data_IF_252650394673
#
_entry.id   IF_252650394673
#
_cell.length_a   1.000
_cell.length_b   1.000
_cell.length_c   1.000
_cell.angle_alpha   90.00
_cell.angle_beta   90.00
_cell.angle_gamma   90.00
#
_symmetry.space_group_name_H-M   'P 1'
#
loop_
_entity.id
_entity.type
_entity.pdbx_description
1 polymer ?
#
# COMPACT_ATOMS: atom_id res chain seq x y z
N UNK A 1 1.75 -16.18 4.23
CA UNK A 1 1.95 -15.23 2.99
C UNK A 1 1.76 -14.01 2.86
N UNK A 2 2.79 -13.16 2.06
CA UNK A 2 2.38 -11.89 2.43
C UNK A 2 2.54 -11.23 0.69
N UNK A 3 1.32 -10.45 0.44
CA UNK A 3 0.81 -9.53 -0.66
C UNK A 3 1.22 -8.20 -0.37
N UNK A 4 2.25 -7.69 -1.38
CA UNK A 4 2.62 -6.46 -1.67
C UNK A 4 2.09 -5.53 -2.89
N UNK A 5 0.97 -4.42 -2.38
CA UNK A 5 0.19 -3.79 -3.08
C UNK A 5 1.36 -2.18 -3.43
N UNK A 6 1.47 -2.31 -4.66
CA UNK A 6 2.08 -0.89 -5.34
C UNK A 6 1.38 0.52 -5.28
N UNK A 7 1.78 1.79 -5.38
CA UNK A 7 1.16 3.01 -5.86
C UNK A 7 0.78 3.17 -6.92
N UNK A 8 0.07 4.12 -7.17
CA UNK A 8 -0.52 5.07 -8.49
C UNK A 8 0.90 5.24 -8.98
N UNK A 9 0.61 4.99 -10.73
CA UNK A 9 1.86 4.90 -11.68
C UNK A 9 2.63 3.77 -11.29
N UNK A 10 2.70 2.78 -10.60
CA UNK A 10 4.02 2.24 -10.30
C UNK A 10 3.60 0.49 -10.78
N UNK A 11 4.80 -0.30 -10.26
CA UNK A 11 4.64 -1.99 -10.34
C UNK A 11 5.23 -2.79 -9.47
N UNK A 12 4.73 -3.94 -9.71
CA UNK A 12 5.79 -4.63 -8.92
C UNK A 12 6.95 -4.79 -8.66
N UNK A 13 8.05 -4.31 -9.84
CA UNK A 13 9.25 -3.99 -9.88
C UNK A 13 9.76 -2.74 -9.51
N UNK A 14 8.96 -1.99 -8.49
CA UNK A 14 9.25 -1.14 -7.62
C UNK A 14 10.02 -1.29 -6.16
N UNK A 15 11.28 -0.25 -6.24
CA UNK A 15 11.92 -0.48 -5.24
C UNK A 15 11.94 -1.31 -4.09
N UNK A 16 10.68 -0.85 -3.50
CA UNK A 16 10.26 -1.12 -2.05
C UNK A 16 9.45 -2.82 -2.46
N UNK A 17 9.27 -2.83 -3.18
CA UNK A 17 8.35 -4.15 -3.40
C UNK A 17 9.74 -5.23 -3.65
N UNK A 18 10.67 -4.90 -4.51
CA UNK A 18 12.36 -5.98 -4.74
C UNK A 18 12.58 -5.70 -3.42
N UNK A 19 12.97 -4.58 -2.78
CA UNK A 19 13.34 -5.47 -0.71
C UNK A 19 12.73 -6.34 0.04
N UNK A 20 11.47 -6.12 -0.13
CA UNK A 20 10.69 -6.85 0.56
C UNK A 20 10.81 -8.34 0.13
N UNK A 21 10.86 -8.35 -1.38
CA UNK A 21 11.33 -9.92 -2.12
C UNK A 21 12.49 -10.41 -1.83
N UNK A 22 13.49 -9.53 -1.96
CA UNK A 22 14.49 -10.36 -1.74
C UNK A 22 14.91 -10.78 -0.17
N UNK A 23 14.06 -9.77 0.75
CA UNK A 23 14.49 -9.98 2.02
C UNK A 23 13.69 -11.57 2.36
N UNK A 24 12.60 -11.71 1.78
CA UNK A 24 11.52 -12.94 2.14
C UNK A 24 12.40 -13.80 1.64
N UNK A 25 13.09 -14.29 0.45
CA UNK A 25 13.65 -14.96 -0.61
C UNK A 25 15.02 -15.14 0.68
N UNK A 26 15.62 -13.98 1.04
CA UNK A 26 17.06 -14.29 2.07
C UNK A 26 16.67 -15.33 3.43
N UNK A 27 15.69 -15.51 3.36
CA UNK A 27 14.98 -15.92 4.94
C UNK A 27 14.02 -17.13 4.26
N UNK A 28 14.44 -17.86 2.99
CA UNK A 28 13.77 -19.07 2.42
C UNK A 28 12.38 -18.77 2.48
N UNK A 29 11.46 -17.83 2.57
CA UNK A 29 10.40 -17.21 2.85
C UNK A 29 9.38 -16.50 0.94
N UNK A 30 10.42 -17.01 0.05
CA UNK A 30 10.31 -16.38 -1.62
C UNK A 30 8.80 -16.61 -1.46
N UNK A 31 8.59 -18.02 -1.69
CA UNK A 31 7.48 -18.67 -2.46
C UNK A 31 6.29 -17.95 -1.64
N UNK A 32 6.18 -17.30 -0.86
CA UNK A 32 5.15 -16.68 0.33
C UNK A 32 4.89 -15.35 0.05
N UNK A 33 5.73 -14.29 -0.69
CA UNK A 33 5.32 -13.60 -1.60
C UNK A 33 4.79 -13.38 -2.45
N UNK A 34 4.16 -12.23 -2.84
CA UNK A 34 3.26 -12.20 -4.41
C UNK A 34 3.39 -10.34 -4.40
N UNK A 35 3.51 -9.93 -5.33
CA UNK A 35 3.04 -8.47 -5.77
C UNK A 35 2.61 -8.38 -7.31
N UNK A 36 0.98 -8.67 -7.13
CA UNK A 36 0.36 -8.22 -8.39
C UNK A 36 0.95 -7.06 -8.97
N UNK A 37 0.72 -7.06 -10.46
CA UNK A 37 0.60 -6.07 -10.98
C UNK A 37 -0.76 -5.59 -11.50
N UNK A 38 -0.94 -4.47 -10.75
CA UNK A 38 -2.59 -3.70 -10.76
C UNK A 38 -3.04 -3.10 -12.13
N UNK A 39 -4.28 -3.36 -12.94
CA UNK A 39 -4.82 -2.52 -13.76
C UNK A 39 -4.86 -0.98 -13.17
N UNK A 40 -4.91 -0.41 -14.61
CA UNK A 40 -5.45 1.25 -14.17
C UNK A 40 -6.50 1.50 -13.30
N UNK A 41 -7.74 0.64 -13.48
CA UNK A 41 -9.05 0.99 -13.39
C UNK A 41 -8.84 0.55 -11.48
N UNK A 42 -9.52 1.41 -10.32
CA UNK A 42 -9.67 1.04 -9.16
C UNK A 42 -10.53 -0.05 -8.68
N UNK A 43 -11.30 -0.37 -9.56
CA UNK A 43 -12.26 -1.27 -9.05
C UNK A 43 -12.27 -2.69 -9.58
N UNK A 44 -11.13 -2.38 -11.07
CA UNK A 44 -10.58 -3.80 -11.06
C UNK A 44 -9.71 -4.06 -10.34
N UNK A 45 -8.48 -3.17 -10.19
CA UNK A 45 -7.22 -3.69 -8.80
C UNK A 45 -8.02 -4.10 -7.19
N UNK A 46 -9.17 -3.75 -7.30
CA UNK A 46 -9.47 -3.62 -5.94
C UNK A 46 -10.24 -5.31 -5.90
N UNK A 47 -11.21 -5.63 -7.28
CA UNK A 47 -11.36 -7.01 -7.57
C UNK A 47 -10.36 -8.29 -7.67
N UNK A 48 -9.18 -7.71 -8.56
CA UNK A 48 -8.31 -8.30 -8.44
C UNK A 48 -7.08 -8.84 -7.19
N UNK A 49 -7.11 -8.16 -6.23
CA UNK A 49 -6.62 -7.67 -5.20
C UNK A 49 -7.63 -8.44 -3.71
N UNK A 50 -8.77 -8.48 -4.38
CA UNK A 50 -9.93 -9.22 -3.08
C UNK A 50 -9.98 -10.95 -3.57
N UNK A 51 -9.94 -11.26 -4.66
CA UNK A 51 -9.87 -12.63 -5.13
C UNK A 51 -8.79 -13.31 -4.74
N UNK A 52 -6.96 -12.25 -4.67
CA UNK A 52 -6.59 -12.55 -4.27
C UNK A 52 -5.93 -12.74 -2.60
N UNK A 53 -7.07 -12.35 -1.81
CA UNK A 53 -7.03 -12.33 -0.52
C UNK A 53 -7.76 -13.49 -0.06
N UNK A 54 -9.07 -13.96 -1.23
CA UNK A 54 -9.52 -15.01 -0.85
C UNK A 54 -9.34 -16.46 -1.39
N UNK A 55 -8.42 -16.65 -2.13
CA UNK A 55 -7.19 -17.44 -1.90
C UNK A 55 -6.01 -17.55 -0.95
N UNK A 56 -5.86 -16.97 -0.59
CA UNK A 56 -4.92 -16.87 0.46
C UNK A 56 -5.49 -16.42 1.84
N UNK A 57 -6.36 -17.03 2.76
CA UNK A 57 -7.10 -16.41 3.45
C UNK A 57 -5.94 -16.35 5.08
N UNK A 58 -6.16 -14.98 5.63
CA UNK A 58 -5.19 -15.15 6.72
C UNK A 58 -3.25 -14.14 6.13
N UNK A 59 -3.51 -14.06 4.93
CA UNK A 59 -2.31 -13.15 3.96
C UNK A 59 -2.41 -11.99 4.88
N UNK A 60 -1.16 -11.54 5.19
CA UNK A 60 -0.66 -10.04 5.66
C UNK A 60 -0.71 -9.13 4.54
N UNK A 61 -0.45 -7.83 4.57
CA UNK A 61 -0.40 -7.03 3.11
C UNK A 61 0.86 -5.75 3.84
N UNK A 62 1.07 -5.38 2.34
CA UNK A 62 2.27 -4.43 2.57
C UNK A 62 1.96 -3.56 1.24
N UNK A 63 1.53 -2.25 1.39
CA UNK A 63 0.87 -1.46 0.84
C UNK A 63 1.29 -0.03 0.86
N UNK A 64 2.28 0.30 -0.44
CA UNK A 64 2.52 1.71 -0.69
C UNK A 64 2.09 3.11 -1.31
N UNK A 65 1.92 3.83 -0.27
CA UNK A 65 0.93 5.06 -1.28
C UNK A 65 -0.61 4.85 -1.49
N UNK A 66 -1.25 5.13 -2.42
CA UNK A 66 -2.32 4.15 -3.50
C UNK A 66 -2.60 2.70 -2.67
N UNK A 67 -1.55 2.11 -2.87
CA UNK A 67 -1.44 0.66 -2.51
C UNK A 67 -2.05 0.18 -1.19
N UNK A 68 -1.05 1.51 0.35
CA UNK A 68 -1.64 1.91 1.07
C UNK A 68 -3.40 1.73 1.60
N UNK A 69 -4.28 2.60 0.55
CA UNK A 69 -5.47 2.34 0.75
C UNK A 69 -5.71 1.31 0.19
N UNK A 70 -5.89 0.70 -0.96
CA UNK A 70 -6.26 -0.66 -0.91
C UNK A 70 -5.89 -1.55 -0.03
N UNK A 71 -4.63 -2.10 0.98
CA UNK A 71 -4.25 -2.46 2.09
C UNK A 71 -5.40 -2.24 3.03
N UNK A 72 -5.53 -1.05 3.30
CA UNK A 72 -6.25 -0.73 4.59
C UNK A 72 -7.51 -1.61 4.27
N UNK A 73 -8.29 -1.00 3.18
CA UNK A 73 -9.78 -1.85 2.43
C UNK A 73 -9.82 -2.94 2.59
N UNK A 74 -8.70 -4.09 3.01
CA UNK A 74 -8.56 -5.08 2.57
C UNK A 74 -8.35 -5.76 3.48
N UNK A 75 -7.49 -5.15 4.75
CA UNK A 75 -7.53 -5.47 6.21
C UNK A 75 -8.70 -5.54 6.97
N UNK A 76 -9.29 -4.58 6.63
CA UNK A 76 -10.59 -4.33 7.32
C UNK A 76 -11.90 -5.82 7.18
N UNK A 77 -11.55 -5.82 5.69
CA UNK A 77 -12.61 -6.59 4.94
C UNK A 77 -12.60 -8.39 5.29
N UNK A 78 -11.05 -8.22 5.29
CA UNK A 78 -10.37 -9.62 5.48
C UNK A 78 -9.89 -10.05 6.65
N UNK A 79 -9.86 -9.17 7.81
CA UNK A 79 -9.41 -8.93 8.74
C UNK A 79 -7.85 -9.48 9.69
N UNK A 80 -6.89 -8.73 8.14
CA UNK A 80 -5.99 -9.16 7.64
C UNK A 80 -4.85 -7.92 8.51
N UNK A 81 -3.82 -8.54 8.74
CA UNK A 81 -2.59 -7.02 9.30
C UNK A 81 -2.29 -6.10 8.14
N UNK A 82 -1.70 -5.42 7.96
CA UNK A 82 -1.29 -4.34 7.07
C UNK A 82 -0.44 -3.40 7.72
N UNK A 83 1.02 -3.62 6.76
CA UNK A 83 1.86 -2.31 7.09
C UNK A 83 1.74 -1.46 5.82
N UNK A 84 1.84 -0.33 6.42
CA UNK A 84 1.32 0.82 5.38
C UNK A 84 2.63 2.05 5.10
N UNK A 85 3.09 2.21 3.98
CA UNK A 85 4.42 2.60 3.82
C UNK A 85 3.77 4.07 2.47
N UNK A 86 4.20 5.12 3.61
CA UNK A 86 3.34 6.12 3.59
C UNK A 86 2.11 6.41 3.12
N UNK A 87 1.20 5.90 3.00
CA UNK A 87 -0.30 5.69 2.79
C UNK A 87 -0.94 6.87 2.25
N UNK A 88 -1.83 6.65 1.31
CA UNK A 88 -2.68 7.66 0.68
C UNK A 88 -3.39 7.38 1.63
N UNK A 89 -4.25 8.66 1.88
CA UNK A 89 -5.69 8.96 3.07
C UNK A 89 -6.87 10.28 1.97
N UNK A 90 -7.63 8.81 1.73
CA UNK A 90 -8.73 9.52 0.47
C UNK A 90 -7.89 10.23 -0.41
N UNK A 91 -7.23 9.00 -1.20
CA UNK A 91 -6.73 9.45 -2.77
C UNK A 91 -7.54 9.86 -3.30
N UNK A 92 -8.60 10.19 -3.75
CA UNK A 92 -10.20 10.68 -4.82
C UNK A 92 -9.90 12.40 -4.48
N UNK A 93 -9.44 12.47 -3.28
CA UNK A 93 -9.15 14.18 -3.23
C UNK A 93 -8.39 14.42 -3.88
N UNK A 94 -6.81 13.64 -3.46
CA UNK A 94 -5.89 14.24 -4.09
C UNK A 94 -5.71 14.00 -5.78
N UNK A 95 -6.15 12.85 -6.36
CA UNK A 95 -6.00 12.45 -7.48
C UNK A 95 -6.52 12.93 -8.91
N UNK A 96 -8.07 13.96 -8.09
CA UNK A 96 -8.19 14.84 -9.02
C UNK A 96 -7.80 15.67 -10.01
N UNK A 97 -6.83 16.17 -9.61
CA UNK A 97 -5.39 16.74 -10.27
C UNK A 97 -4.58 15.92 -11.57
N UNK A 98 -4.74 14.80 -11.13
CA UNK A 98 -4.43 13.87 -12.25
C UNK A 98 -5.30 13.24 -13.05
N UNK A 99 -6.04 13.81 -13.63
CA UNK A 99 -7.71 13.59 -14.50
C UNK A 99 -6.73 13.74 -15.72
N UNK A 100 -7.18 13.26 -16.34
CA UNK A 100 -6.66 12.76 -18.09
C UNK A 100 -5.58 11.54 -18.53
N UNK A 101 -4.99 12.06 -19.56
CA UNK A 101 -3.87 10.60 -19.73
C UNK A 101 -2.69 10.73 -18.69
N UNK A 102 -2.65 9.33 -18.40
CA UNK A 102 -1.50 8.56 -17.36
C UNK A 102 -0.46 7.98 -18.50
N UNK A 103 0.47 7.47 -17.21
CA UNK A 103 1.32 6.86 -18.18
C UNK A 103 1.91 6.10 -16.82
N UNK A 104 1.82 4.89 -16.59
CA UNK A 104 2.24 3.67 -15.83
C UNK A 104 4.25 3.74 -16.25
N UNK A 105 5.14 4.42 -14.89
CA UNK A 105 6.45 4.98 -14.75
C UNK A 105 7.35 3.47 -15.38
N UNK A 106 6.74 2.31 -15.17
CA UNK A 106 7.09 0.94 -15.27
C UNK A 106 7.19 0.33 -16.76
N UNK A 107 5.69 0.00 -16.59
CA UNK A 107 5.46 -0.68 -18.25
C UNK A 107 5.68 0.21 -19.32
N UNK A 108 5.36 1.48 -18.87
CA UNK A 108 4.80 2.92 -20.46
C UNK A 108 3.63 2.45 -20.68
N UNK A 109 2.71 2.07 -20.24
CA UNK A 109 1.30 1.70 -20.21
C UNK A 109 0.42 2.86 -20.33
N UNK A 110 0.20 3.50 -21.33
CA UNK A 110 -0.95 4.86 -21.26
C UNK A 110 -2.19 4.39 -21.15
N UNK A 111 -2.99 5.18 -20.14
CA UNK A 111 -4.43 5.20 -20.28
C UNK A 111 -4.91 6.62 -19.73
N UNK A 112 -5.92 6.81 -19.73
CA UNK A 112 -7.30 7.74 -19.06
C UNK A 112 -7.47 7.36 -17.60
N UNK A 113 -7.11 8.15 -17.50
CA UNK A 113 -7.83 7.96 -15.69
C UNK A 113 -8.76 9.56 -15.43
N UNK A 114 -9.98 9.28 -15.16
CA UNK A 114 -11.35 9.59 -14.99
C UNK A 114 -12.40 9.66 -13.75
N UNK A 115 -12.93 10.84 -13.87
CA UNK A 115 -13.87 10.88 -12.82
C UNK A 115 -14.47 9.28 -12.38
N UNK A 116 -14.88 9.23 -13.06
CA UNK A 116 -15.22 7.67 -12.72
C UNK A 116 -13.97 6.50 -11.44
N UNK A 117 -13.59 7.03 -11.99
CA UNK A 117 -11.95 6.09 -11.47
C UNK A 117 -11.89 6.85 -9.35
N UNK A 118 -12.65 8.21 -9.84
CA UNK A 118 -12.00 8.99 -8.23
C UNK A 118 -13.51 8.51 -7.86
N UNK A 119 -14.54 8.08 -8.53
CA UNK A 119 -15.83 7.85 -7.19
C UNK A 119 -15.54 6.02 -7.02
N UNK A 120 -14.95 5.27 -7.96
CA UNK A 120 -14.32 3.66 -7.61
C UNK A 120 -13.50 3.85 -6.79
N UNK A 121 -12.42 4.69 -6.20
CA UNK A 121 -12.16 5.22 -5.17
C UNK A 121 -13.16 5.32 -3.88
N UNK A 122 -13.45 6.30 -4.22
CA UNK A 122 -14.20 6.80 -2.94
C UNK A 122 -15.10 5.16 -2.27
N UNK A 123 -15.38 4.70 -3.48
CA UNK A 123 -16.57 3.45 -3.33
C UNK A 123 -15.65 2.69 -1.89
N UNK A 124 -14.39 2.47 -1.95
CA UNK A 124 -13.15 1.68 -1.51
C UNK A 124 -13.08 2.19 0.20
N UNK A 125 -13.97 3.13 0.66
CA UNK A 125 -13.46 4.05 1.50
C UNK A 125 -14.30 3.33 3.05
N UNK A 126 -12.99 3.33 4.36
CA UNK A 126 -13.56 2.71 4.94
C UNK A 126 -13.73 3.38 6.24
N UNK A 127 -14.98 3.52 6.86
CA UNK A 127 -15.21 4.63 8.16
C UNK A 127 -14.30 4.55 9.23
N UNK A 128 -14.15 3.54 9.40
CA UNK A 128 -13.41 2.81 10.64
C UNK A 128 -12.55 1.85 10.41
N UNK A 129 -11.06 1.91 11.34
CA UNK A 129 -10.09 1.50 11.05
C UNK A 129 -10.34 0.15 12.65
N UNK A 130 -9.45 -1.00 12.59
CA UNK A 130 -9.38 -1.69 13.89
C UNK A 130 -7.64 -1.31 13.95
N UNK A 131 -7.10 -0.73 15.26
CA UNK A 131 -5.83 -0.17 14.69
C UNK A 131 -4.77 -0.87 15.17
N UNK A 132 -4.81 -2.27 15.85
CA UNK A 132 -4.11 -3.33 16.06
C UNK A 132 -3.84 -4.20 15.19
N UNK A 133 -4.40 -4.11 13.93
CA UNK A 133 -4.25 -4.35 12.15
C UNK A 133 -3.23 -3.71 11.60
N UNK A 134 -2.92 -2.51 12.19
CA UNK A 134 -1.61 -1.62 11.31
C UNK A 134 -0.41 -1.72 11.79
N UNK A 135 0.49 -1.54 11.17
CA UNK A 135 1.94 -1.30 11.15
C UNK A 135 1.98 -0.10 10.30
N UNK A 136 1.69 1.77 11.02
CA UNK A 136 2.20 2.47 10.02
C UNK A 136 3.61 3.53 10.21
N UNK A 137 4.40 3.13 8.81
CA UNK A 137 5.49 3.94 8.58
C UNK A 137 5.40 5.10 7.66
N UNK A 138 5.60 6.69 8.37
CA UNK A 138 5.31 7.85 7.29
C UNK A 138 6.71 8.69 7.81
N UNK A 139 7.11 9.19 6.60
CA UNK A 139 7.89 10.27 6.67
C UNK A 139 7.55 11.71 6.83
N UNK A 140 8.24 12.53 7.69
CA UNK A 140 8.36 14.00 7.85
C UNK A 140 8.37 15.02 6.62
N UNK A 141 9.19 14.22 5.41
CA UNK A 141 9.53 14.90 4.21
C UNK A 141 9.07 14.43 3.28
N UNK A 142 8.15 14.12 3.35
CA UNK A 142 7.07 13.29 1.99
C UNK A 142 6.67 14.72 1.57
N UNK A 143 6.91 14.70 0.49
CA UNK A 143 6.77 15.58 -0.38
C UNK A 143 5.20 15.90 -1.40
N UNK A 144 4.75 14.45 -1.34
CA UNK A 144 3.10 14.27 -2.07
C UNK A 144 2.41 14.42 -1.18
N UNK A 145 2.57 13.61 0.09
CA UNK A 145 1.56 13.10 0.77
C UNK A 145 1.39 14.05 2.70
N UNK A 146 0.56 14.57 2.70
CA UNK A 146 0.77 15.30 3.84
C UNK A 146 0.87 13.77 5.27
N UNK A 147 2.03 13.70 5.75
CA UNK A 147 2.24 12.54 6.81
C UNK A 147 1.22 12.93 7.78
N UNK A 148 0.51 13.48 8.37
CA UNK A 148 0.00 14.39 9.53
C UNK A 148 -1.47 13.89 9.36
N UNK A 149 -2.54 13.70 7.72
CA UNK A 149 -2.89 12.85 7.81
C UNK A 149 -3.20 11.55 8.04
N UNK A 150 -1.91 11.03 7.41
CA UNK A 150 -1.85 9.41 8.01
C UNK A 150 -1.94 8.97 9.48
N UNK A 151 -1.21 9.87 10.19
CA UNK A 151 -1.04 9.55 11.08
C UNK A 151 -2.83 10.08 12.51
N UNK A 152 -3.26 10.84 11.60
CA UNK A 152 -4.71 10.98 12.29
C UNK A 152 -5.82 9.70 12.16
N UNK A 153 -5.54 9.21 11.04
CA UNK A 153 -6.27 8.42 10.23
C UNK A 153 -5.86 7.07 10.79
N UNK A 154 -4.75 6.85 11.11
CA UNK A 154 -4.04 5.21 11.67
C UNK A 154 -3.90 5.94 13.44
N UNK A 155 -4.64 6.53 13.97
CA UNK A 155 -4.27 7.10 15.63
C UNK A 155 -4.85 5.65 16.03
N UNK A 156 -3.79 5.37 16.92
CA UNK A 156 -3.56 4.14 17.55
C UNK A 156 -3.31 2.96 17.30
N UNK A 157 -2.64 2.97 16.23
CA UNK A 157 -1.72 1.98 15.51
C UNK A 157 -0.51 2.25 15.63
N UNK A 158 0.26 0.94 15.54
CA UNK A 158 1.76 0.78 16.09
C UNK A 158 2.42 1.97 15.09
N UNK A 159 3.02 2.91 15.03
CA UNK A 159 3.63 4.11 14.28
C UNK A 159 4.74 3.91 14.32
N UNK A 160 5.45 4.40 13.00
CA UNK A 160 7.32 4.73 13.24
C UNK A 160 7.33 6.28 12.12
N UNK A 161 7.40 6.83 12.66
CA UNK A 161 7.57 8.10 12.38
C UNK A 161 9.19 8.31 11.74
N UNK A 162 9.16 8.86 10.48
CA UNK A 162 10.48 8.80 9.68
C UNK A 162 10.84 10.19 9.92
N UNK A 163 11.60 10.50 10.54
CA UNK A 163 12.06 12.07 10.64
C UNK A 163 12.79 12.37 9.11
N UNK A 164 12.59 13.23 8.95
CA UNK A 164 12.81 13.86 7.33
C UNK A 164 12.44 12.32 6.24
N UNK A 165 13.24 12.23 5.25
CA UNK A 165 13.12 11.41 4.25
C UNK A 165 12.01 11.64 3.03
N UNK A 166 11.49 11.02 2.09
CA UNK A 166 10.95 11.16 1.10
C UNK A 166 9.12 10.47 0.64
N UNK A 167 8.47 10.58 -0.33
CA UNK A 167 7.41 9.98 -0.56
C UNK A 167 7.95 8.19 -1.00
N UNK A 168 9.34 8.29 -1.26
CA UNK A 168 9.78 6.85 -2.12
C UNK A 168 10.00 5.41 -0.86
N UNK A 169 10.13 6.42 0.41
CA UNK A 169 10.94 6.23 1.72
C UNK A 169 12.19 5.28 1.15
N UNK A 170 13.15 6.20 0.75
CA UNK A 170 14.59 5.52 0.50
C UNK A 170 15.60 5.09 1.76
N UNK A 171 15.47 5.22 3.02
CA UNK A 171 15.75 4.64 3.92
C UNK A 171 15.05 3.30 4.59
N UNK A 172 13.69 2.71 3.22
CA UNK A 172 12.76 1.75 3.81
C UNK A 172 13.83 0.16 3.99
N UNK A 173 14.96 0.03 3.27
CA UNK A 173 15.48 -0.87 3.95
C UNK A 173 15.60 -1.30 5.40
N UNK A 174 15.84 -0.15 6.03
CA UNK A 174 16.17 -0.19 7.11
C UNK A 174 14.69 -0.57 8.14
N UNK A 175 13.84 -0.88 7.36
CA UNK A 175 12.35 -1.08 8.38
C UNK A 175 12.19 -2.46 7.64
N UNK A 176 12.53 -2.95 6.87
CA UNK A 176 11.71 -4.31 5.78
C UNK A 176 11.80 -5.66 7.72
N UNK A 177 12.91 -5.43 7.95
CA UNK A 177 12.76 -6.67 9.03
C UNK A 177 11.31 -6.38 9.82
N UNK A 178 11.58 -5.09 10.21
CA UNK A 178 10.22 -4.33 11.37
C UNK A 178 8.73 -4.65 10.61
N UNK A 179 8.92 -4.49 9.61
CA UNK A 179 7.57 -4.88 8.57
C UNK A 179 7.03 -6.04 8.59
N UNK A 180 8.20 -6.82 7.98
CA UNK A 180 8.12 -8.53 8.00
C UNK A 180 7.79 -9.09 9.64
N UNK A 181 8.32 -8.70 10.41
CA UNK A 181 7.86 -9.29 11.33
C UNK A 181 6.48 -8.94 12.16
N UNK A 182 6.08 -7.96 12.12
CA UNK A 182 4.96 -7.20 11.95
C UNK A 182 4.17 -8.15 11.08
N UNK A 183 4.01 -8.50 9.75
CA UNK A 183 3.26 -9.15 8.98
C UNK A 183 2.94 -10.71 9.71
N UNK A 184 4.23 -11.11 10.01
CA UNK A 184 4.17 -12.35 10.82
C UNK A 184 3.64 -13.12 12.52
N UNK A 185 3.10 -11.68 13.08
CA UNK A 185 2.49 -12.11 13.95
C UNK A 185 3.25 -10.97 15.32
N UNK A 186 4.98 -11.34 14.64
CA UNK A 186 5.53 -10.41 15.91
C UNK A 186 4.83 -8.83 16.64
N UNK A 187 5.08 -9.18 17.87
CA UNK A 187 4.46 -7.49 18.50
C UNK A 187 5.83 -6.89 18.91
#
# INVERSE_FOLDING_TARGET
MLIYIHGFNSSPASAKAQLVKARMEALGQGAQFVAPALPAGPAQAASLLDALMNRHPGAALVGSSLGGYYATWLAEKHGSRAALLNPAVRPYELLGAHLGLQQNLYSGERYEFTARHLEELRALEVAAITPARYLLLAATGDEVLDYRRALDRYRGCRSILIEGGDHGLSSFADYVDTVLAFCDGGH
#
